data_IF_549425784292
#
_entry.id   IF_549425784292
#
_cell.length_a   1.000
_cell.length_b   1.000
_cell.length_c   1.000
_cell.angle_alpha   90.00
_cell.angle_beta   90.00
_cell.angle_gamma   90.00
#
_symmetry.space_group_name_H-M   'P 1'
#
loop_
_entity.id
_entity.type
_entity.pdbx_description
1 polymer ?
#
# COMPACT_ATOMS: atom_id res chain seq x y z
N UNK A 1 -69.97 -16.06 31.12
CA UNK A 1 -69.12 -16.19 29.71
C UNK A 1 -67.87 -15.97 30.13
N UNK A 2 -66.95 -16.49 31.32
CA UNK A 2 -66.00 -16.20 32.05
C UNK A 2 -64.74 -17.52 32.12
N UNK A 3 -65.10 -18.65 31.47
CA UNK A 3 -64.37 -20.11 32.06
C UNK A 3 -63.57 -20.39 31.06
N UNK A 4 -63.68 -19.82 29.45
CA UNK A 4 -63.28 -20.13 28.33
C UNK A 4 -61.85 -19.40 27.96
N UNK A 5 -61.49 -18.43 29.02
CA UNK A 5 -60.06 -17.91 28.47
C UNK A 5 -59.38 -18.02 29.83
N UNK A 6 -59.59 -18.77 30.47
CA UNK A 6 -58.57 -19.35 31.78
C UNK A 6 -57.42 -20.27 31.07
N UNK A 7 -58.32 -21.16 30.30
CA UNK A 7 -57.99 -22.70 29.72
C UNK A 7 -56.48 -22.17 28.60
N UNK A 8 -56.98 -20.99 27.65
CA UNK A 8 -56.30 -20.65 26.61
C UNK A 8 -55.31 -20.16 26.90
N UNK A 9 -55.14 -19.11 28.29
CA UNK A 9 -53.99 -18.43 29.26
C UNK A 9 -53.04 -19.82 29.36
N UNK A 10 -53.46 -21.24 30.41
CA UNK A 10 -52.58 -21.66 30.46
C UNK A 10 -51.89 -22.67 29.62
N UNK A 11 -52.72 -22.98 28.43
CA UNK A 11 -51.99 -23.82 27.28
C UNK A 11 -50.64 -23.11 26.88
N UNK A 12 -50.97 -21.36 26.78
CA UNK A 12 -50.08 -20.79 26.02
C UNK A 12 -48.74 -20.62 27.22
N UNK A 13 -48.72 -20.81 28.54
CA UNK A 13 -47.64 -21.25 29.38
C UNK A 13 -47.45 -22.77 29.57
N UNK A 14 -48.09 -23.26 29.45
CA UNK A 14 -47.46 -24.61 29.26
C UNK A 14 -46.36 -24.75 27.81
N UNK A 15 -47.26 -24.31 26.90
CA UNK A 15 -45.89 -24.26 25.73
C UNK A 15 -45.10 -23.36 25.79
N UNK A 16 -45.01 -22.16 26.24
CA UNK A 16 -43.49 -21.65 26.76
C UNK A 16 -42.93 -22.20 27.53
N UNK A 17 -42.80 -23.72 28.55
CA UNK A 17 -42.31 -23.95 29.26
C UNK A 17 -41.59 -25.01 28.66
N UNK A 18 -42.11 -25.93 27.38
CA UNK A 18 -41.23 -26.80 26.93
C UNK A 18 -40.76 -26.74 25.54
N UNK A 19 -40.26 -25.55 25.35
CA UNK A 19 -39.47 -24.65 24.34
C UNK A 19 -37.47 -25.54 25.16
N UNK A 20 -37.49 -26.33 24.06
CA UNK A 20 -36.27 -26.43 24.31
C UNK A 20 -35.10 -25.69 24.22
N UNK A 21 -34.18 -25.34 25.41
CA UNK A 21 -33.10 -24.30 25.19
C UNK A 21 -32.53 -24.58 24.13
N UNK A 22 -32.63 -23.03 23.36
CA UNK A 22 -32.02 -22.59 21.80
C UNK A 22 -30.56 -22.89 22.14
N UNK A 23 -29.57 -23.80 21.32
CA UNK A 23 -28.14 -23.78 21.67
C UNK A 23 -27.53 -22.66 21.55
N UNK A 24 -27.05 -22.37 23.37
CA UNK A 24 -26.14 -21.44 23.48
C UNK A 24 -25.38 -20.41 21.58
N UNK A 25 -25.46 -19.87 21.61
CA UNK A 25 -24.93 -18.85 20.41
C UNK A 25 -23.63 -19.36 20.38
N UNK A 26 -23.30 -19.48 19.38
CA UNK A 26 -21.57 -19.68 19.14
C UNK A 26 -20.92 -18.87 20.15
N UNK A 27 -20.11 -18.79 21.14
CA UNK A 27 -18.54 -18.38 21.37
C UNK A 27 -18.22 -17.86 20.00
N UNK A 28 -18.05 -16.23 20.16
CA UNK A 28 -17.23 -16.04 19.09
C UNK A 28 -16.23 -16.94 19.00
N UNK A 29 -15.16 -17.11 17.81
CA UNK A 29 -13.88 -17.84 18.17
C UNK A 29 -12.76 -16.84 18.20
N UNK A 30 -12.26 -16.86 19.19
CA UNK A 30 -10.90 -15.66 19.51
C UNK A 30 -10.43 -15.86 17.64
N UNK A 31 -10.54 -14.79 17.53
CA UNK A 31 -10.03 -14.39 16.10
C UNK A 31 -8.72 -15.34 15.80
N UNK A 32 -9.13 -16.50 14.86
CA UNK A 32 -7.71 -17.10 14.23
C UNK A 32 -7.27 -15.82 13.59
N UNK A 33 -5.54 -15.32 14.12
CA UNK A 33 -5.09 -14.43 13.25
C UNK A 33 -5.00 -15.28 11.69
N UNK A 34 -5.46 -14.87 11.27
CA UNK A 34 -5.29 -15.69 9.59
C UNK A 34 -4.04 -15.36 9.14
N UNK A 35 -3.03 -16.61 9.42
CA UNK A 35 -1.62 -16.56 9.35
C UNK A 35 -1.93 -16.29 7.17
N UNK A 36 -0.96 -15.66 6.76
CA UNK A 36 -1.23 -15.00 5.42
C UNK A 36 -0.93 -16.50 5.00
N UNK A 37 -1.49 -17.70 3.83
CA UNK A 37 -0.86 -18.38 3.18
C UNK A 37 0.44 -18.61 2.56
N UNK A 38 1.32 -19.41 2.34
CA UNK A 38 2.17 -19.15 1.80
C UNK A 38 2.23 -18.26 0.33
N UNK A 39 1.22 -18.39 -0.03
CA UNK A 39 1.06 -17.64 -1.63
C UNK A 39 0.79 -15.75 -1.34
N UNK A 40 0.39 -15.61 0.32
CA UNK A 40 -0.26 -14.15 0.69
C UNK A 40 1.33 -13.76 0.41
N UNK A 41 1.94 -14.31 1.84
CA UNK A 41 3.44 -14.15 1.98
C UNK A 41 4.07 -13.73 1.15
N UNK A 42 4.52 -14.86 0.06
CA UNK A 42 4.87 -14.42 -1.54
C UNK A 42 4.69 -13.14 -2.07
N UNK A 43 3.25 -12.93 -2.20
CA UNK A 43 3.13 -11.61 -2.58
C UNK A 43 3.33 -10.50 -1.89
N UNK A 44 3.47 -10.75 -0.39
CA UNK A 44 3.88 -9.17 0.64
C UNK A 44 5.36 -9.01 0.12
N UNK A 45 5.97 -9.95 0.19
CA UNK A 45 7.34 -10.21 0.19
C UNK A 45 7.92 -9.57 -1.49
N UNK A 46 7.47 -10.19 -3.10
CA UNK A 46 7.45 -9.41 -4.08
C UNK A 46 7.07 -7.53 -4.18
N UNK A 47 5.55 -7.33 -3.30
CA UNK A 47 5.59 -6.26 -3.20
C UNK A 47 6.48 -5.16 -2.61
N UNK A 48 7.37 -5.60 -1.24
CA UNK A 48 8.05 -5.10 -0.83
C UNK A 48 9.28 -5.07 -1.70
N UNK A 49 9.80 -6.08 -2.52
CA UNK A 49 10.72 -6.01 -2.71
C UNK A 49 11.13 -4.91 -4.41
N UNK A 50 9.86 -4.86 -5.29
CA UNK A 50 9.48 -4.11 -5.88
C UNK A 50 9.56 -2.79 -6.02
N UNK A 51 8.99 -2.57 -4.54
CA UNK A 51 8.84 -0.74 -4.18
C UNK A 51 10.21 -0.75 -3.61
N UNK A 52 11.19 -1.27 -2.99
CA UNK A 52 12.26 -1.48 -2.58
C UNK A 52 13.73 -0.94 -4.22
N UNK A 53 12.88 -2.09 -4.99
CA UNK A 53 14.00 -1.79 -6.12
C UNK A 53 13.78 -0.11 -6.83
N UNK A 54 12.16 0.19 -6.84
CA UNK A 54 11.95 1.13 -7.76
C UNK A 54 12.43 2.73 -6.75
N UNK A 55 12.74 2.37 -5.80
CA UNK A 55 13.15 3.71 -5.04
C UNK A 55 14.49 3.72 -5.29
N UNK A 56 15.37 2.93 -5.91
CA UNK A 56 16.57 3.30 -6.48
C UNK A 56 17.04 3.98 -7.31
N UNK A 57 16.12 3.91 -8.50
CA UNK A 57 16.81 5.15 -9.70
C UNK A 57 15.57 6.07 -8.93
N UNK A 58 14.76 6.46 -8.63
CA UNK A 58 14.71 7.43 -7.88
C UNK A 58 15.50 8.48 -6.78
N UNK A 59 15.89 7.66 -5.78
CA UNK A 59 17.02 8.35 -5.23
C UNK A 59 18.07 8.61 -5.87
N UNK A 60 18.62 7.85 -6.92
CA UNK A 60 19.61 8.18 -7.75
C UNK A 60 19.50 9.43 -8.64
N UNK A 61 18.06 9.85 -9.08
CA UNK A 61 17.62 10.45 -9.77
C UNK A 61 18.01 12.12 -8.85
N UNK A 62 17.17 11.56 -7.88
CA UNK A 62 17.53 12.56 -6.54
C UNK A 62 19.17 13.27 -6.15
N UNK A 63 19.86 12.51 -6.05
CA UNK A 63 21.36 12.33 -5.79
C UNK A 63 21.88 12.91 -7.35
N UNK A 64 21.53 12.80 -8.54
CA UNK A 64 22.17 13.16 -9.38
C UNK A 64 21.88 14.36 -9.77
N UNK A 65 20.37 15.00 -9.45
CA UNK A 65 20.20 16.48 -9.92
C UNK A 65 20.90 17.02 -8.98
N UNK A 66 20.84 16.87 -7.92
CA UNK A 66 21.54 18.19 -6.85
C UNK A 66 22.97 18.01 -7.22
N UNK A 67 23.83 16.65 -7.60
CA UNK A 67 24.89 16.51 -7.65
C UNK A 67 25.57 17.33 -8.92
N UNK A 68 24.33 17.67 -9.60
CA UNK A 68 24.90 18.36 -11.48
C UNK A 68 24.51 19.30 -11.02
N UNK A 69 23.33 20.14 -10.10
CA UNK A 69 23.67 21.79 -10.13
C UNK A 69 24.96 22.28 -10.42
N UNK A 70 24.64 23.19 -11.27
CA UNK A 70 25.42 24.36 -12.02
C UNK A 70 26.35 23.76 -13.09
N UNK A 71 26.46 22.65 -13.14
CA UNK A 71 26.96 21.84 -14.62
C UNK A 71 26.61 21.90 -15.52
N UNK A 72 24.98 22.55 -16.08
CA UNK A 72 24.52 22.51 -17.49
C UNK A 72 23.57 23.94 -16.56
N UNK A 73 22.74 24.69 -17.82
CA UNK A 73 22.07 25.43 -17.53
C UNK A 73 20.91 25.09 -16.92
N UNK A 74 20.54 23.86 -17.37
CA UNK A 74 19.14 23.22 -16.89
C UNK A 74 19.34 22.48 -15.28
N UNK A 75 20.42 22.22 -14.88
CA UNK A 75 21.05 21.68 -13.75
C UNK A 75 21.20 23.08 -12.76
N UNK A 76 19.53 23.08 -12.38
CA UNK A 76 19.53 24.40 -11.00
C UNK A 76 19.16 23.65 -9.93
N UNK A 77 19.64 24.34 -8.42
CA UNK A 77 19.41 23.68 -7.18
C UNK A 77 17.49 24.13 -6.94
N UNK A 78 17.02 24.84 -7.50
CA UNK A 78 15.49 25.03 -7.90
C UNK A 78 14.49 23.55 -8.36
N UNK A 79 15.50 23.37 -9.34
CA UNK A 79 15.11 21.78 -9.86
C UNK A 79 15.13 20.92 -9.65
N UNK A 80 16.60 20.51 -8.84
CA UNK A 80 17.30 19.17 -8.11
C UNK A 80 16.14 19.33 -6.51
N UNK A 81 16.03 20.25 -5.98
CA UNK A 81 14.67 20.84 -4.73
C UNK A 81 13.23 20.65 -5.53
N UNK A 82 13.01 20.62 -6.23
CA UNK A 82 11.21 20.19 -6.86
C UNK A 82 11.40 19.04 -7.23
N UNK A 83 12.17 18.33 -7.72
CA UNK A 83 12.46 16.96 -8.19
C UNK A 83 12.26 16.48 -6.61
N UNK A 84 13.13 16.31 -5.81
CA UNK A 84 13.55 15.62 -4.61
C UNK A 84 11.91 15.89 -3.57
N UNK A 85 11.19 17.35 -3.94
CA UNK A 85 10.12 17.45 -3.27
C UNK A 85 8.77 17.00 -3.66
N UNK A 86 8.67 16.30 -5.35
CA UNK A 86 7.90 15.41 -6.29
C UNK A 86 8.19 13.57 -5.42
N UNK A 87 9.13 13.95 -5.95
CA UNK A 87 9.34 11.77 -5.07
C UNK A 87 9.21 11.86 -3.73
N UNK A 88 9.69 12.90 -2.75
CA UNK A 88 9.24 12.54 -1.29
C UNK A 88 7.34 12.50 -0.81
N UNK A 89 6.61 13.05 -2.17
CA UNK A 89 5.09 13.07 -1.75
C UNK A 89 5.21 11.79 -2.39
N UNK A 90 5.35 11.10 -3.07
CA UNK A 90 4.95 10.13 -3.91
C UNK A 90 5.71 8.83 -3.17
N UNK A 91 6.05 9.08 -2.51
CA UNK A 91 6.92 7.93 -1.47
C UNK A 91 5.91 7.64 -0.24
N UNK A 92 4.68 8.37 -0.09
CA UNK A 92 4.30 8.15 1.06
C UNK A 92 3.22 7.05 1.07
N UNK A 93 2.63 7.49 -0.01
CA UNK A 93 1.61 6.53 -1.13
C UNK A 93 2.48 4.99 -0.94
N UNK A 94 3.29 5.11 -1.24
CA UNK A 94 4.62 3.49 -1.61
C UNK A 94 4.99 2.71 -0.40
N UNK A 95 5.23 3.81 0.69
CA UNK A 95 5.61 3.16 2.25
C UNK A 95 4.58 2.66 2.93
N UNK A 96 3.05 3.38 2.56
CA UNK A 96 1.76 3.28 3.16
C UNK A 96 1.18 1.75 2.59
N UNK A 97 1.74 1.26 1.13
CA UNK A 97 1.56 0.44 0.35
C UNK A 97 2.35 -1.03 0.38
N UNK A 98 3.19 -0.87 1.33
CA UNK A 98 4.27 -1.64 2.24
C UNK A 98 3.29 -2.08 3.64
N UNK A 99 3.73 -1.49 3.95
CA UNK A 99 2.50 -1.09 5.59
C UNK A 99 1.41 -1.72 5.31
N UNK A 100 0.48 -1.22 5.03
CA UNK A 100 -1.15 -1.71 5.08
C UNK A 100 -1.28 -3.63 4.86
N UNK A 101 -0.41 -4.28 3.76
CA UNK A 101 -0.52 -5.90 3.26
C UNK A 101 -0.02 -5.92 4.70
N UNK A 102 1.01 -5.87 4.83
CA UNK A 102 1.86 -6.26 6.94
C UNK A 102 0.85 -5.89 7.49
N UNK A 103 0.31 -5.14 7.80
CA UNK A 103 -0.61 -4.83 8.96
C UNK A 103 -1.94 -5.55 8.62
N UNK A 104 -2.14 -6.18 7.40
CA UNK A 104 -3.49 -6.87 7.14
C UNK A 104 -2.47 -8.05 7.52
N UNK A 105 -1.43 -8.75 7.21
CA UNK A 105 -0.60 -9.82 7.99
C UNK A 105 -0.52 -10.42 9.11
N UNK A 106 -1.01 -9.34 10.26
CA UNK A 106 -1.04 -9.62 11.67
C UNK A 106 0.17 -9.14 12.37
N UNK A 107 0.78 -8.17 11.43
CA UNK A 107 2.02 -6.82 12.33
C UNK A 107 1.18 -6.08 13.06
N UNK A 108 1.44 -5.73 14.15
CA UNK A 108 1.83 -4.62 15.09
C UNK A 108 1.79 -2.97 13.96
N UNK A 109 0.60 -2.42 13.98
CA UNK A 109 0.63 -0.69 13.48
C UNK A 109 2.18 -0.16 13.51
N UNK A 110 2.92 -0.24 14.24
CA UNK A 110 3.92 0.17 14.33
C UNK A 110 5.37 -0.34 13.55
N UNK A 111 5.01 -1.86 14.14
CA UNK A 111 6.10 -2.76 13.32
C UNK A 111 5.47 -2.58 11.59
N UNK A 112 4.45 -2.51 11.09
CA UNK A 112 4.14 -2.00 9.79
C UNK A 112 4.74 -1.20 9.35
N UNK A 113 4.03 -0.29 9.77
CA UNK A 113 4.55 1.27 9.62
C UNK A 113 6.29 1.38 9.37
N UNK A 114 7.46 1.17 10.18
CA UNK A 114 8.82 0.12 10.26
C UNK A 114 8.98 0.13 8.96
N UNK A 115 8.12 -1.37 8.58
CA UNK A 115 9.01 -2.11 7.70
C UNK A 115 8.47 -0.93 6.32
N UNK A 116 7.17 -0.37 5.95
CA UNK A 116 7.10 1.07 4.79
C UNK A 116 7.88 2.07 4.92
N UNK A 117 8.97 2.02 6.13
CA UNK A 117 9.85 3.09 6.14
C UNK A 117 11.45 2.61 5.70
N UNK A 118 11.21 1.34 6.32
CA UNK A 118 12.57 0.55 5.58
C UNK A 118 13.02 0.16 4.33
N UNK A 119 11.63 0.02 3.22
CA UNK A 119 11.80 -0.26 2.27
C UNK A 119 12.07 1.31 1.37
N UNK A 120 11.37 2.13 1.86
CA UNK A 120 12.39 3.18 1.37
C UNK A 120 14.17 3.64 1.48
N UNK A 121 14.59 3.10 2.66
CA UNK A 121 15.52 3.71 2.99
C UNK A 121 17.01 3.33 2.18
N UNK A 122 16.73 2.64 0.88
CA UNK A 122 17.52 2.14 -0.13
C UNK A 122 17.44 3.85 -0.76
N UNK A 123 16.61 4.54 -1.19
CA UNK A 123 16.27 5.86 -1.78
C UNK A 123 17.85 7.09 -0.94
N UNK A 124 17.43 7.31 -0.25
CA UNK A 124 18.70 8.69 0.78
C UNK A 124 19.93 7.91 0.03
N UNK A 125 20.70 6.40 0.61
CA UNK A 125 21.64 6.06 0.22
C UNK A 125 22.16 5.86 -1.29
N UNK A 126 21.09 5.67 -2.06
CA UNK A 126 21.18 5.86 -3.90
C UNK A 126 21.32 7.55 -4.47
N UNK A 127 20.79 8.41 -3.40
CA UNK A 127 20.49 9.61 -3.58
C UNK A 127 22.15 10.13 -3.13
N UNK A 128 22.80 9.85 -1.75
CA UNK A 128 24.29 9.97 -1.93
C UNK A 128 24.95 9.11 -2.47
N UNK A 129 24.98 8.12 -2.93
CA UNK A 129 25.92 7.60 -4.24
C UNK A 129 25.68 8.43 -5.52
N UNK A 130 24.52 8.77 -6.22
CA UNK A 130 24.18 9.91 -7.57
C UNK A 130 24.72 10.86 -7.14
N UNK A 131 24.88 11.33 -6.05
CA UNK A 131 25.53 13.02 -5.94
C UNK A 131 26.81 12.68 -6.20
N UNK A 132 27.36 12.04 -5.52
CA UNK A 132 28.82 11.76 -5.74
C UNK A 132 29.45 10.83 -6.87
N UNK A 133 28.75 10.10 -7.83
CA UNK A 133 28.61 9.59 -8.82
C UNK A 133 28.11 9.96 -9.98
N UNK A 134 27.50 11.42 -10.33
CA UNK A 134 26.90 11.88 -11.46
C UNK A 134 27.68 11.26 -12.36
N UNK A 135 28.86 11.72 -13.20
CA UNK A 135 29.19 11.46 -14.43
C UNK A 135 29.07 9.83 -14.96
N UNK A 136 29.39 8.88 -14.25
CA UNK A 136 28.73 7.71 -14.00
C UNK A 136 27.40 7.19 -13.99
N UNK A 137 26.07 7.80 -13.11
CA UNK A 137 25.33 7.77 -13.11
C UNK A 137 24.05 8.29 -13.81
N UNK A 138 24.53 9.78 -14.70
CA UNK A 138 23.66 10.32 -15.26
C UNK A 138 23.77 9.54 -16.77
N UNK A 139 24.67 8.61 -17.70
CA UNK A 139 23.75 7.77 -18.73
C UNK A 139 23.20 6.75 -18.41
N UNK A 140 23.01 6.18 -17.28
CA UNK A 140 22.59 5.12 -16.67
C UNK A 140 21.47 5.49 -16.27
N UNK A 141 20.60 6.58 -16.06
CA UNK A 141 19.84 7.33 -15.03
C UNK A 141 18.13 6.57 -16.18
N UNK A 142 18.41 7.06 -17.69
CA UNK A 142 17.16 6.83 -18.32
C UNK A 142 16.70 5.32 -18.16
N UNK A 143 17.47 4.69 -18.62
CA UNK A 143 17.82 3.00 -18.35
C UNK A 143 16.78 2.68 -17.29
N UNK A 144 17.54 2.75 -16.07
CA UNK A 144 16.68 2.45 -14.73
C UNK A 144 15.83 3.30 -14.54
N UNK A 145 15.62 4.44 -14.86
CA UNK A 145 14.14 4.97 -14.46
C UNK A 145 13.11 4.23 -15.47
N UNK A 146 13.34 4.12 -17.08
CA UNK A 146 12.48 3.15 -17.53
C UNK A 146 12.38 1.80 -17.28
N UNK A 147 13.32 0.77 -16.64
CA UNK A 147 12.72 -0.09 -16.16
C UNK A 147 12.23 -0.26 -14.91
N UNK A 148 12.51 0.23 -14.00
CA UNK A 148 11.72 1.14 -12.74
C UNK A 148 10.31 1.25 -12.75
N UNK A 149 9.96 2.22 -13.87
CA UNK A 149 8.52 2.45 -14.38
C UNK A 149 7.56 1.12 -15.19
N UNK A 150 8.44 0.16 -15.79
CA UNK A 150 8.07 -0.97 -16.14
C UNK A 150 7.75 -1.86 -15.12
N UNK A 151 8.47 -1.76 -14.08
CA UNK A 151 8.32 -3.13 -13.30
C UNK A 151 7.33 -2.34 -12.09
N UNK A 152 6.99 -1.21 -12.12
CA UNK A 152 5.76 -0.55 -11.42
C UNK A 152 4.48 -0.96 -11.92
N UNK A 153 4.66 -0.88 -13.29
CA UNK A 153 3.25 -1.20 -14.18
C UNK A 153 2.98 -2.12 -13.99
N UNK A 154 4.05 -3.67 -14.48
CA UNK A 154 3.47 -4.80 -13.74
C UNK A 154 3.08 -5.19 -12.60
N UNK A 155 3.43 -4.70 -11.72
CA UNK A 155 3.22 -4.69 -9.96
C UNK A 155 1.45 -4.66 -9.88
N UNK A 156 1.68 -3.44 -10.39
CA UNK A 156 -0.17 -2.54 -10.69
C UNK A 156 -0.95 -3.41 -11.41
N UNK A 157 -0.44 -4.12 -12.39
CA UNK A 157 -1.24 -4.68 -13.47
C UNK A 157 -1.59 -6.21 -12.97
N UNK A 158 -0.35 -6.52 -12.17
CA UNK A 158 -0.63 -8.38 -12.08
C UNK A 158 -0.96 -8.43 -10.63
N UNK A 159 -0.75 -7.87 -9.90
CA UNK A 159 -1.22 -7.89 -8.11
C UNK A 159 -2.21 -6.84 -7.82
N UNK A 160 -1.63 -5.39 -8.07
CA UNK A 160 -2.77 -4.41 -7.08
C UNK A 160 -4.47 -4.45 -7.35
N UNK A 161 -4.54 -4.15 -9.13
CA UNK A 161 -5.38 -3.92 -9.39
C UNK A 161 -6.55 -5.93 -9.44
N UNK A 162 -6.04 -6.55 -9.55
CA UNK A 162 -6.70 -7.99 -9.82
C UNK A 162 -6.71 -7.88 -7.61
N UNK A 163 -6.15 -7.58 -7.00
CA UNK A 163 -6.32 -7.88 -5.32
C UNK A 163 -7.72 -7.12 -5.20
N UNK A 164 -7.75 -5.43 -5.54
CA UNK A 164 -9.00 -5.25 -5.44
C UNK A 164 -10.17 -5.39 -5.81
N UNK A 165 -10.10 -6.40 -6.86
CA UNK A 165 -11.08 -6.64 -7.67
C UNK A 165 -11.60 -7.85 -6.97
N UNK A 166 -10.48 -8.98 -6.55
CA UNK A 166 -10.84 -10.24 -5.90
C UNK A 166 -11.80 -9.63 -4.33
N UNK A 167 -11.31 -8.21 -3.87
CA UNK A 167 -11.80 -8.05 -2.92
C UNK A 167 -12.81 -7.19 -2.41
N UNK A 168 -13.57 -7.24 -3.87
CA UNK A 168 -15.01 -6.48 -3.93
C UNK A 168 -14.97 -5.27 -4.39
N UNK A 169 -13.53 -4.63 -4.12
CA UNK A 169 -13.80 -3.10 -4.00
C UNK A 169 -13.06 -2.32 -5.69
N UNK A 170 -13.39 -3.11 -6.54
CA UNK A 170 -12.60 -2.78 -8.19
C UNK A 170 -13.01 -1.59 -8.34
N UNK A 171 -14.56 -1.52 -8.56
CA UNK A 171 -15.08 0.27 -8.59
C UNK A 171 -13.70 1.27 -7.88
N UNK A 172 -13.82 1.07 -6.70
CA UNK A 172 -13.48 1.93 -5.58
C UNK A 172 -11.67 2.17 -6.06
N UNK A 173 -11.22 1.05 -6.21
CA UNK A 173 -10.03 0.48 -6.44
C UNK A 173 -9.88 1.55 -7.76
N UNK A 174 -10.39 1.39 -9.48
CA UNK A 174 -10.44 2.16 -10.26
C UNK A 174 -10.37 3.69 -10.17
N UNK A 175 -11.15 4.30 -9.36
CA UNK A 175 -11.02 5.57 -9.27
C UNK A 175 -10.32 6.31 -8.33
N UNK A 176 -9.85 5.32 -7.52
CA UNK A 176 -8.83 5.82 -6.48
C UNK A 176 -7.49 5.78 -7.42
N UNK A 177 -7.14 4.70 -8.38
CA UNK A 177 -5.50 4.72 -9.14
C UNK A 177 -6.57 5.95 -10.34
N UNK A 178 -7.29 6.09 -10.78
CA UNK A 178 -7.25 7.48 -11.93
C UNK A 178 -6.87 8.61 -10.71
N UNK A 179 -7.76 8.88 -9.67
CA UNK A 179 -7.35 10.31 -8.25
C UNK A 179 -5.98 10.29 -8.26
N UNK A 180 -5.07 8.45 -7.83
CA UNK A 180 -3.68 9.22 -7.97
C UNK A 180 -3.15 9.23 -9.15
N UNK A 181 -3.09 8.69 -9.75
CA UNK A 181 -2.47 9.04 -11.30
C UNK A 181 -2.21 10.68 -11.39
N UNK A 182 -3.80 11.30 -11.20
CA UNK A 182 -4.00 12.98 -11.77
C UNK A 182 -3.06 13.60 -10.63
N UNK A 183 -3.07 13.34 -9.15
CA UNK A 183 -2.56 14.22 -8.60
C UNK A 183 -1.01 13.83 -8.12
N UNK A 184 -0.44 12.60 -9.09
CA UNK A 184 0.98 12.62 -8.87
C UNK A 184 1.29 13.00 -10.49
N UNK A 185 0.55 12.86 -11.70
CA UNK A 185 0.55 13.44 -13.17
C UNK A 185 0.97 15.47 -12.55
N UNK A 186 -0.04 15.80 -11.53
CA UNK A 186 -0.21 17.11 -11.73
C UNK A 186 0.76 17.91 -10.40
N UNK A 187 1.79 16.48 -9.78
CA UNK A 187 2.88 17.00 -9.01
C UNK A 187 4.13 16.90 -9.83
N UNK A 188 4.30 16.38 -10.81
CA UNK A 188 5.53 15.78 -11.84
C UNK A 188 5.38 17.46 -12.32
N UNK A 189 4.05 17.66 -13.71
CA UNK A 189 3.71 18.65 -14.03
C UNK A 189 4.08 19.76 -13.25
N UNK A 190 3.66 20.01 -12.23
CA UNK A 190 3.67 21.86 -11.44
C UNK A 190 5.32 21.57 -10.16
N UNK A 191 6.06 19.95 -10.19
CA UNK A 191 7.51 20.64 -9.58
C UNK A 191 8.31 20.43 -10.69
N UNK A 192 8.10 19.96 -11.61
CA UNK A 192 9.21 19.65 -13.12
C UNK A 192 9.29 21.02 -13.94
#
# INVERSE_FOLDING_TARGET
>A
DKSENGEAYQRKKAVAADLPESPAAPVPSQGNLVQPGGSSWRRIALLILAITIHNIPEGLAVGVGFGAVEKTASATFESARNLAIGIGIQNFPEGLAVSLPLRGAGFSTWRAFWYGQLSGMVEPLAGVFGAFAVVLAEPILPYALAFAAGAMVYVVMDDIIPEAQISGNGKLASWASILGFVVMMSLDVGLG
#
